data_IF_875537082738
#
_entry.id   IF_875537082738
#
_cell.length_a   1.000
_cell.length_b   1.000
_cell.length_c   1.000
_cell.angle_alpha   90.00
_cell.angle_beta   90.00
_cell.angle_gamma   90.00
#
_symmetry.space_group_name_H-M   'P 1'
#
loop_
_entity.id
_entity.type
_entity.pdbx_description
1 polymer ?
#
# COMPACT_ATOMS: atom_id res chain seq x y z
N UNK A 1 15.14 -12.26 -27.13
CA UNK A 1 14.26 -12.93 -27.46
C UNK A 1 13.34 -12.42 -28.40
N UNK A 2 13.30 -13.97 -29.30
CA UNK A 2 12.17 -13.91 -30.04
C UNK A 2 10.37 -13.86 -29.46
N UNK A 3 9.38 -13.44 -30.02
CA UNK A 3 7.88 -14.02 -29.58
C UNK A 3 7.60 -15.47 -29.28
N UNK A 4 8.18 -16.33 -29.83
CA UNK A 4 7.93 -17.43 -29.74
C UNK A 4 8.66 -18.27 -28.74
N UNK A 5 9.58 -17.77 -28.26
CA UNK A 5 10.58 -17.75 -27.76
C UNK A 5 9.54 -17.97 -25.81
N UNK A 6 9.50 -16.24 -25.80
CA UNK A 6 8.68 -16.02 -24.63
C UNK A 6 7.28 -16.94 -24.75
N UNK A 7 6.22 -16.59 -25.99
CA UNK A 7 5.21 -18.22 -25.77
C UNK A 7 5.37 -19.37 -25.05
N UNK A 8 6.71 -19.88 -25.38
CA UNK A 8 7.34 -21.21 -25.15
C UNK A 8 7.27 -21.30 -23.07
N UNK A 9 8.31 -20.08 -22.90
CA UNK A 9 8.92 -20.13 -21.90
C UNK A 9 6.89 -19.38 -20.94
N UNK A 10 6.47 -18.45 -21.35
CA UNK A 10 5.38 -18.48 -20.54
C UNK A 10 4.55 -19.83 -20.20
N UNK A 11 4.52 -20.76 -21.32
CA UNK A 11 2.86 -21.86 -21.00
C UNK A 11 4.20 -23.41 -20.38
N UNK A 12 5.59 -23.11 -20.15
CA UNK A 12 6.11 -23.86 -19.01
C UNK A 12 5.97 -23.75 -18.37
N UNK A 13 6.11 -22.08 -17.66
CA UNK A 13 5.76 -21.72 -16.18
C UNK A 13 3.99 -22.01 -16.01
N UNK A 14 3.07 -21.51 -16.97
CA UNK A 14 1.64 -21.86 -16.48
C UNK A 14 1.37 -23.57 -15.90
N UNK A 15 2.10 -24.30 -16.75
CA UNK A 15 1.82 -25.89 -16.35
C UNK A 15 3.02 -26.50 -15.90
N UNK A 16 3.68 -25.61 -15.21
CA UNK A 16 4.65 -26.53 -14.60
C UNK A 16 5.81 -27.60 -15.32
N UNK A 17 6.20 -27.07 -16.27
CA UNK A 17 6.87 -28.24 -17.57
C UNK A 17 8.48 -27.67 -17.74
N UNK A 18 9.11 -28.79 -17.30
CA UNK A 18 10.25 -28.55 -17.81
C UNK A 18 10.87 -29.27 -18.87
N UNK A 19 10.18 -29.65 -20.03
CA UNK A 19 10.53 -29.68 -21.17
C UNK A 19 10.18 -28.62 -22.31
N UNK A 20 9.25 -28.07 -21.98
CA UNK A 20 8.87 -26.64 -22.65
C UNK A 20 9.99 -25.64 -22.19
N UNK A 21 10.31 -25.87 -21.06
CA UNK A 21 11.70 -24.83 -20.49
C UNK A 21 12.45 -24.82 -21.68
N UNK A 22 13.15 -26.65 -21.69
CA UNK A 22 14.21 -26.99 -22.40
C UNK A 22 13.89 -26.57 -24.06
N UNK A 23 13.07 -26.55 -24.14
CA UNK A 23 12.29 -26.34 -26.01
C UNK A 23 13.06 -25.09 -25.94
N UNK A 24 12.40 -23.50 -25.01
CA UNK A 24 12.40 -22.21 -25.19
C UNK A 24 13.97 -22.38 -24.84
N UNK A 25 14.80 -23.07 -23.75
CA UNK A 25 16.41 -22.71 -23.64
C UNK A 25 16.59 -22.77 -25.28
N UNK A 26 16.39 -24.30 -25.94
CA UNK A 26 17.31 -24.35 -27.23
C UNK A 26 17.12 -23.28 -27.96
N UNK A 27 15.85 -22.59 -28.09
CA UNK A 27 15.86 -21.40 -28.68
C UNK A 27 16.67 -20.34 -28.52
N UNK A 28 16.80 -20.26 -27.42
CA UNK A 28 17.77 -18.94 -26.87
C UNK A 28 18.94 -18.87 -27.04
N UNK A 29 19.37 -17.70 -28.07
CA UNK A 29 20.68 -17.45 -27.79
C UNK A 29 21.56 -17.15 -26.86
N UNK A 30 22.76 -18.25 -26.89
CA UNK A 30 24.11 -17.93 -25.40
C UNK A 30 24.24 -16.89 -24.67
N UNK A 31 23.80 -15.41 -25.96
CA UNK A 31 24.52 -14.27 -25.27
C UNK A 31 22.85 -13.95 -24.50
N UNK A 32 22.02 -13.61 -24.87
CA UNK A 32 20.61 -13.82 -24.41
C UNK A 32 19.95 -14.80 -23.04
N UNK A 33 20.87 -16.07 -22.63
CA UNK A 33 19.95 -16.95 -21.67
C UNK A 33 20.27 -16.50 -20.05
N UNK A 34 21.64 -15.15 -19.72
CA UNK A 34 20.96 -14.84 -18.24
C UNK A 34 19.53 -13.74 -18.46
N UNK A 35 19.23 -13.24 -19.11
CA UNK A 35 17.80 -12.89 -19.27
C UNK A 35 17.02 -13.27 -19.01
N UNK A 36 17.01 -14.45 -20.11
CA UNK A 36 15.79 -15.76 -20.07
C UNK A 36 15.63 -16.43 -18.91
N UNK A 37 16.68 -17.00 -18.02
CA UNK A 37 16.34 -16.96 -16.79
C UNK A 37 15.62 -15.85 -15.48
N UNK A 38 16.27 -14.99 -15.75
CA UNK A 38 15.76 -13.73 -15.08
C UNK A 38 13.92 -13.87 -15.12
N UNK A 39 13.90 -13.63 -16.65
CA UNK A 39 12.33 -14.07 -17.06
C UNK A 39 11.38 -15.07 -17.34
N UNK A 40 12.41 -16.36 -16.43
CA UNK A 40 11.76 -17.82 -16.52
C UNK A 40 11.70 -17.96 -14.86
N UNK A 41 12.59 -17.52 -14.02
CA UNK A 41 12.38 -17.53 -12.66
C UNK A 41 10.92 -16.55 -12.19
N UNK A 42 11.39 -15.12 -12.97
CA UNK A 42 10.23 -14.75 -12.58
C UNK A 42 8.70 -15.11 -12.53
N UNK A 43 8.42 -15.34 -14.28
CA UNK A 43 7.19 -16.21 -14.27
C UNK A 43 7.02 -17.68 -13.82
N UNK A 44 8.25 -18.30 -13.09
CA UNK A 44 7.55 -19.90 -12.61
C UNK A 44 7.11 -19.41 -10.91
N UNK A 45 7.81 -18.20 -10.40
CA UNK A 45 7.21 -17.38 -8.98
C UNK A 45 6.14 -17.52 -9.15
N UNK A 46 5.60 -16.81 -9.70
CA UNK A 46 4.19 -16.25 -10.65
C UNK A 46 3.52 -17.05 -10.18
N UNK A 47 3.93 -18.23 -11.34
CA UNK A 47 2.76 -19.27 -11.54
C UNK A 47 3.04 -20.57 -10.39
N UNK A 48 3.51 -20.10 -8.96
CA UNK A 48 4.15 -21.13 -8.10
C UNK A 48 4.59 -22.81 -9.40
N UNK A 49 5.77 -22.50 -9.86
CA UNK A 49 5.87 -23.75 -10.75
C UNK A 49 7.29 -24.31 -10.19
N UNK A 50 6.93 -25.13 -9.10
CA UNK A 50 7.90 -25.58 -8.51
C UNK A 50 9.13 -26.83 -9.16
N UNK A 51 8.72 -27.51 -10.28
CA UNK A 51 9.50 -28.56 -11.08
C UNK A 51 10.36 -27.30 -11.54
N UNK A 52 10.01 -25.97 -12.61
CA UNK A 52 10.92 -25.04 -12.76
C UNK A 52 11.48 -24.58 -12.33
N UNK A 53 11.46 -24.21 -10.77
CA UNK A 53 12.49 -23.43 -9.71
C UNK A 53 13.26 -24.73 -9.69
N UNK A 54 13.10 -25.82 -8.99
CA UNK A 54 13.96 -26.55 -9.19
C UNK A 54 14.78 -26.71 -10.21
N UNK A 55 14.21 -26.90 -11.37
CA UNK A 55 15.28 -27.19 -12.68
C UNK A 55 16.31 -26.05 -12.44
N UNK A 56 15.96 -25.05 -12.36
CA UNK A 56 16.37 -23.74 -12.26
C UNK A 56 17.97 -23.77 -11.67
N UNK A 57 17.79 -24.06 -10.44
CA UNK A 57 18.90 -23.96 -9.17
C UNK A 57 19.39 -25.34 -9.77
N UNK A 58 19.29 -26.50 -10.20
CA UNK A 58 20.01 -27.70 -10.94
C UNK A 58 21.44 -26.77 -11.96
N UNK A 59 20.47 -25.87 -12.71
CA UNK A 59 21.28 -25.15 -14.00
C UNK A 59 22.39 -24.01 -12.77
N UNK A 60 22.42 -23.86 -11.81
CA UNK A 60 23.25 -22.89 -11.10
C UNK A 60 22.62 -21.27 -11.24
N UNK A 61 21.33 -21.68 -11.76
CA UNK A 61 20.45 -20.27 -11.27
C UNK A 61 19.90 -19.67 -10.26
N UNK A 62 20.34 -18.88 -9.68
CA UNK A 62 20.03 -18.66 -8.27
C UNK A 62 18.35 -17.58 -8.28
N UNK A 63 17.60 -18.44 -7.53
CA UNK A 63 16.15 -18.37 -7.40
C UNK A 63 15.98 -16.93 -6.74
N UNK A 64 16.38 -16.82 -5.77
CA UNK A 64 16.33 -15.84 -4.44
C UNK A 64 15.78 -14.67 -5.39
N UNK A 65 15.14 -13.64 -5.29
CA UNK A 65 14.25 -12.93 -5.47
C UNK A 65 15.22 -11.71 -5.38
N UNK A 66 15.45 -10.90 -6.73
CA UNK A 66 16.06 -9.55 -7.20
C UNK A 66 14.78 -8.35 -6.43
N UNK A 67 13.55 -8.48 -6.87
CA UNK A 67 12.32 -8.13 -6.47
C UNK A 67 11.01 -8.48 -6.04
N UNK A 68 11.44 -7.35 -4.91
CA UNK A 68 9.50 -8.10 -3.89
C UNK A 68 8.80 -8.38 -4.82
N UNK A 69 8.24 -7.43 -5.79
CA UNK A 69 6.80 -7.32 -6.40
C UNK A 69 7.06 -8.92 -7.01
N UNK A 70 8.01 -9.53 -7.37
CA UNK A 70 7.62 -10.77 -8.46
C UNK A 70 7.02 -11.71 -7.75
N UNK A 71 7.52 -11.73 -6.30
CA UNK A 71 6.41 -12.79 -5.71
C UNK A 71 5.06 -12.30 -4.69
N UNK A 72 4.68 -11.36 -5.48
CA UNK A 72 3.33 -10.93 -5.43
C UNK A 72 2.73 -11.90 -6.11
N UNK A 73 1.46 -12.51 -5.16
CA UNK A 73 0.60 -13.91 -5.68
C UNK A 73 0.94 -15.15 -5.90
N UNK A 74 2.55 -15.17 -5.19
CA UNK A 74 2.89 -16.42 -4.83
C UNK A 74 2.12 -17.17 -3.97
N UNK A 75 2.08 -18.37 -3.92
CA UNK A 75 1.25 -19.55 -2.37
C UNK A 75 2.45 -19.42 -1.63
N UNK A 76 2.23 -18.97 -0.81
CA UNK A 76 3.06 -19.95 0.93
C UNK A 76 4.06 -20.95 0.71
N UNK A 77 3.37 -22.00 0.50
CA UNK A 77 4.27 -22.70 -0.33
C UNK A 77 5.84 -22.58 -1.17
N UNK A 78 5.20 -21.82 -2.22
CA UNK A 78 6.45 -21.10 -2.97
C UNK A 78 7.12 -19.72 -1.97
N UNK A 79 7.12 -19.62 -1.36
CA UNK A 79 7.58 -18.23 -0.83
C UNK A 79 7.79 -18.84 0.15
N UNK A 80 7.92 -19.83 0.75
CA UNK A 80 8.77 -20.55 2.05
C UNK A 80 9.87 -21.63 1.36
N UNK A 81 9.52 -21.69 0.42
CA UNK A 81 10.63 -22.47 -0.29
C UNK A 81 11.84 -21.21 -1.25
N UNK A 82 11.21 -20.40 -1.05
CA UNK A 82 12.25 -19.19 -1.57
C UNK A 82 13.08 -18.42 -0.32
N UNK A 83 12.46 -18.79 0.83
CA UNK A 83 13.09 -18.53 2.29
C UNK A 83 14.05 -19.41 2.16
N UNK A 84 13.90 -20.96 1.98
CA UNK A 84 14.98 -21.86 2.07
C UNK A 84 16.19 -21.77 1.17
N UNK A 85 15.83 -21.00 -0.09
CA UNK A 85 16.69 -20.89 -0.88
C UNK A 85 17.40 -19.30 -0.76
N UNK A 86 17.82 -18.86 0.57
CA UNK A 86 18.01 -17.54 1.17
C UNK A 86 17.59 -16.18 0.30
N UNK A 87 16.12 -16.02 0.12
CA UNK A 87 15.42 -14.75 0.16
C UNK A 87 15.40 -14.41 0.79
N UNK A 88 15.60 -12.91 0.96
CA UNK A 88 15.57 -11.91 2.57
C UNK A 88 14.10 -11.39 2.30
N UNK A 89 13.06 -11.68 3.07
CA UNK A 89 11.55 -11.22 2.99
C UNK A 89 11.65 -9.79 3.24
N UNK A 90 12.86 -9.02 3.80
CA UNK A 90 13.09 -7.64 4.08
C UNK A 90 13.92 -6.71 3.14
N UNK A 91 13.66 -7.56 1.99
CA UNK A 91 15.11 -6.81 1.14
C UNK A 91 14.08 -6.08 0.42
N UNK A 92 14.58 -5.14 -0.33
CA UNK A 92 14.24 -4.17 -1.30
C UNK A 92 14.91 -4.29 -2.51
N UNK A 93 13.79 -4.28 -3.50
CA UNK A 93 14.10 -3.99 -5.02
C UNK A 93 14.97 -2.46 -5.25
N UNK A 94 16.01 -2.64 -6.46
CA UNK A 94 16.97 -1.74 -6.44
C UNK A 94 16.39 -0.74 -7.44
N UNK A 95 15.28 -1.31 -8.36
CA UNK A 95 14.64 -0.41 -9.06
C UNK A 95 13.50 0.79 -8.82
N UNK A 96 13.43 1.59 -9.14
CA UNK A 96 12.65 2.64 -8.95
C UNK A 96 10.97 2.56 -8.35
N UNK A 97 10.66 1.19 -8.63
CA UNK A 97 9.30 1.14 -8.91
C UNK A 97 9.23 -0.15 -8.19
N UNK A 98 10.05 -0.52 -7.46
CA UNK A 98 10.25 -1.60 -6.52
C UNK A 98 11.18 -1.47 -5.35
N UNK A 99 10.75 -0.54 -4.75
CA UNK A 99 11.39 -0.47 -3.07
C UNK A 99 10.59 -0.48 -2.22
N UNK A 100 9.53 -0.98 -2.30
CA UNK A 100 8.85 -1.98 -1.06
C UNK A 100 9.33 -3.28 -0.79
N UNK A 101 9.42 -3.62 0.51
CA UNK A 101 9.61 -4.77 0.91
C UNK A 101 8.50 -5.36 0.60
N UNK A 102 8.30 -6.81 0.91
CA UNK A 102 7.27 -7.91 0.22
C UNK A 102 5.94 -7.21 1.14
N UNK A 103 5.84 -7.19 2.38
CA UNK A 103 4.98 -7.65 3.62
C UNK A 103 4.24 -5.78 2.92
N UNK A 104 4.85 -5.24 2.27
CA UNK A 104 4.09 -3.80 2.09
C UNK A 104 2.57 -3.86 0.92
N UNK A 105 3.62 -5.12 0.23
CA UNK A 105 3.11 -4.99 -1.68
C UNK A 105 1.47 -5.70 -1.28
N UNK A 106 1.57 -6.86 0.06
CA UNK A 106 0.41 -7.63 0.85
C UNK A 106 0.00 -6.99 1.62
N UNK A 107 0.07 -5.70 2.30
CA UNK A 107 -0.55 -5.27 3.56
C UNK A 107 -2.06 -5.09 3.48
N UNK A 108 -2.54 -5.13 2.50
CA UNK A 108 -4.15 -5.56 2.28
C UNK A 108 -4.88 -7.09 3.14
N UNK A 109 -3.90 -7.57 2.84
CA UNK A 109 -4.21 -9.42 3.47
C UNK A 109 -3.27 -9.60 4.38
N UNK A 110 -4.90 -9.29 5.39
CA UNK A 110 -4.05 -9.62 6.93
C UNK A 110 -3.39 -11.12 7.41
N UNK A 111 -4.19 -12.15 6.82
CA UNK A 111 -3.28 -13.62 6.66
C UNK A 111 -1.78 -13.67 6.15
N UNK A 112 -1.87 -12.58 4.95
CA UNK A 112 -0.28 -12.81 4.15
C UNK A 112 0.67 -11.65 5.02
N UNK A 113 0.13 -10.38 5.56
CA UNK A 113 0.86 -10.00 6.72
C UNK A 113 1.46 -10.71 8.07
N UNK A 114 0.49 -11.04 8.24
CA UNK A 114 0.60 -12.28 9.61
C UNK A 114 1.71 -13.40 9.36
N UNK A 115 1.60 -13.98 8.29
CA UNK A 115 2.66 -14.77 7.71
C UNK A 115 3.91 -14.26 7.83
N UNK A 116 3.77 -13.44 6.99
CA UNK A 116 5.33 -12.22 6.74
C UNK A 116 5.99 -12.27 8.05
N UNK A 117 4.77 -11.62 8.95
CA UNK A 117 5.38 -11.40 10.45
C UNK A 117 6.41 -12.68 11.62
N UNK A 118 5.28 -13.85 11.15
CA UNK A 118 5.96 -14.56 11.69
C UNK A 118 7.35 -15.43 10.47
N UNK A 119 7.33 -15.05 9.61
CA UNK A 119 8.69 -15.37 9.14
C UNK A 119 9.29 -14.14 9.00
N UNK A 120 9.81 -13.29 9.96
CA UNK A 120 10.42 -12.80 10.07
C UNK A 120 10.58 -11.82 9.51
N UNK A 121 9.50 -10.90 8.81
CA UNK A 121 9.57 -9.67 8.46
C UNK A 121 9.05 -8.40 9.11
N UNK A 122 10.50 -7.55 8.89
CA UNK A 122 10.27 -6.66 9.98
C UNK A 122 9.52 -5.22 9.84
N UNK A 123 8.90 -4.43 10.52
CA UNK A 123 8.12 -3.45 10.68
C UNK A 123 8.90 -2.07 10.45
N UNK A 124 9.93 -2.33 10.46
CA UNK A 124 11.59 -1.38 9.97
C UNK A 124 12.63 -1.96 8.86
N UNK A 125 12.12 -2.30 7.96
CA UNK A 125 13.11 -2.61 6.84
C UNK A 125 14.39 -1.65 6.26
N UNK A 126 15.07 -2.73 5.68
CA UNK A 126 16.74 -1.55 5.86
C UNK A 126 16.51 -0.77 5.29
N UNK A 127 17.11 0.23 5.84
CA UNK A 127 17.00 1.53 5.32
C UNK A 127 16.10 2.88 5.79
N UNK A 128 15.29 2.06 6.57
CA UNK A 128 14.09 2.76 7.16
C UNK A 128 14.51 3.09 8.39
N UNK A 129 15.05 4.57 8.61
CA UNK A 129 15.63 5.27 9.87
C UNK A 129 14.05 5.48 10.92
N UNK A 130 14.02 5.10 12.18
CA UNK A 130 13.57 5.41 12.98
C UNK A 130 12.64 6.82 13.13
N UNK A 131 11.45 6.89 13.30
CA UNK A 131 10.87 7.95 13.18
C UNK A 131 11.95 8.78 14.54
N UNK A 132 12.39 10.07 14.80
CA UNK A 132 13.25 10.96 15.39
C UNK A 132 12.79 12.30 15.07
N UNK A 133 11.66 12.87 16.36
CA UNK A 133 11.18 14.32 15.74
C UNK A 133 12.37 15.27 15.76
N UNK A 134 13.38 15.01 15.18
CA UNK A 134 14.42 16.02 15.06
C UNK A 134 15.32 15.63 13.71
N UNK A 135 15.23 14.50 13.26
CA UNK A 135 15.80 14.08 11.85
C UNK A 135 14.85 14.45 10.42
N UNK A 136 15.16 15.27 10.00
CA UNK A 136 15.11 15.94 8.53
C UNK A 136 15.55 14.85 7.63
N UNK A 137 13.82 14.20 6.71
CA UNK A 137 14.17 14.06 5.81
C UNK A 137 15.00 13.22 4.99
N UNK A 138 15.13 11.61 5.09
CA UNK A 138 15.93 11.34 4.04
C UNK A 138 15.14 10.92 2.88
N UNK A 139 16.11 10.80 2.19
CA UNK A 139 15.44 10.11 0.40
C UNK A 139 15.03 9.02 0.81
N UNK A 140 15.25 8.14 1.41
CA UNK A 140 14.86 6.80 1.67
C UNK A 140 13.45 6.65 2.31
N UNK A 141 12.37 7.69 3.05
CA UNK A 141 11.60 8.00 3.32
C UNK A 141 10.51 8.14 2.10
N UNK A 142 10.67 8.92 1.32
CA UNK A 142 10.05 8.84 -0.06
C UNK A 142 9.67 7.44 -0.81
N UNK A 143 10.94 6.40 -0.65
CA UNK A 143 11.16 5.67 -1.17
C UNK A 143 11.16 4.20 -0.65
N UNK A 144 10.80 4.27 0.97
CA UNK A 144 9.47 3.52 1.94
C UNK A 144 8.56 4.21 2.44
N UNK A 145 7.21 4.50 2.56
CA UNK A 145 6.78 4.96 2.75
C UNK A 145 6.30 4.15 4.50
N UNK A 146 5.84 4.68 5.94
CA UNK A 146 5.62 3.86 6.81
C UNK A 146 4.71 2.87 6.43
N UNK A 147 4.29 1.38 6.77
CA UNK A 147 3.55 0.82 6.81
C UNK A 147 2.25 1.06 7.04
N UNK A 148 1.72 2.15 7.76
CA UNK A 148 0.59 1.58 8.47
C UNK A 148 0.25 3.13 7.94
N UNK A 149 0.83 4.01 6.95
CA UNK A 149 0.55 4.79 5.97
C UNK A 149 0.24 4.10 5.07
N UNK A 150 0.09 2.76 4.72
CA UNK A 150 -0.56 1.98 3.37
C UNK A 150 -1.49 1.25 3.64
N UNK A 151 -1.75 0.51 5.34
CA UNK A 151 -2.38 -0.06 5.41
C UNK A 151 -4.21 0.70 6.45
N UNK A 152 -3.64 2.29 6.37
CA UNK A 152 -4.61 3.19 6.55
C UNK A 152 -5.71 3.64 5.94
N UNK A 153 -5.16 3.63 4.27
CA UNK A 153 -6.36 4.03 3.58
C UNK A 153 -6.79 2.41 2.53
N UNK A 154 -6.13 1.34 2.33
CA UNK A 154 -6.64 0.04 1.97
C UNK A 154 -6.65 -1.54 2.95
N UNK A 155 -6.53 -1.23 4.07
CA UNK A 155 -6.22 -2.31 4.76
C UNK A 155 -7.30 -2.45 5.84
N UNK A 156 -7.35 -3.66 6.36
CA UNK A 156 -8.30 -3.59 7.42
C UNK A 156 -7.74 -3.15 9.14
N UNK A 157 -8.95 -2.70 10.16
CA UNK A 157 -8.04 -2.43 10.92
C UNK A 157 -7.45 -3.59 12.35
N UNK A 158 -7.93 -4.55 11.87
CA UNK A 158 -7.19 -6.07 12.66
C UNK A 158 -5.63 -5.79 12.14
N UNK A 159 -5.75 -5.28 10.81
CA UNK A 159 -4.42 -5.05 9.93
C UNK A 159 -3.16 -4.37 11.02
N UNK A 160 -4.13 -3.23 10.81
CA UNK A 160 -3.69 -2.17 11.08
C UNK A 160 -3.06 -2.33 12.89
N UNK A 161 -4.20 -2.65 13.80
CA UNK A 161 -3.77 -3.19 15.18
C UNK A 161 -2.88 -4.38 14.67
N UNK A 162 -2.58 -5.25 14.02
CA UNK A 162 -1.13 -5.98 14.37
C UNK A 162 -0.42 -5.71 14.20
N UNK A 163 -0.10 -4.89 13.37
CA UNK A 163 1.33 -4.00 12.39
C UNK A 163 1.92 -3.28 13.77
N UNK A 164 0.68 -1.99 14.03
CA UNK A 164 0.33 -1.49 15.63
C UNK A 164 1.44 -2.15 16.87
N UNK A 165 1.07 -3.59 17.35
CA UNK A 165 1.38 -4.14 18.45
C UNK A 165 2.85 -4.97 18.35
N UNK A 166 3.66 -4.76 17.08
CA UNK A 166 4.35 -4.88 16.49
C UNK A 166 5.55 -4.15 16.41
N UNK A 167 5.02 -2.63 16.84
CA UNK A 167 5.58 -1.67 17.04
C UNK A 167 5.54 -0.42 15.63
N UNK A 168 5.20 -0.77 14.77
CA UNK A 168 4.79 -0.61 13.62
C UNK A 168 4.82 1.03 13.61
N UNK A 169 5.55 2.24 13.21
CA UNK A 169 5.31 3.90 13.38
C UNK A 169 4.21 4.01 12.50
N UNK A 170 3.28 5.05 13.01
CA UNK A 170 2.10 5.65 12.53
C UNK A 170 2.91 6.61 11.22
N UNK A 171 3.57 7.11 11.01
CA UNK A 171 4.10 8.28 9.92
C UNK A 171 3.37 9.49 9.99
N UNK A 172 3.27 10.46 9.24
CA UNK A 172 2.40 11.65 9.09
C UNK A 172 1.14 11.32 8.70
N UNK A 173 0.96 10.42 7.74
CA UNK A 173 -0.25 10.71 7.04
C UNK A 173 -1.50 9.09 6.79
N UNK A 174 -1.66 8.70 7.81
CA UNK A 174 -2.74 7.63 8.27
C UNK A 174 -4.07 8.01 8.26
N UNK A 175 -4.15 9.08 8.92
CA UNK A 175 -5.44 9.98 9.05
C UNK A 175 -5.94 10.61 7.95
N UNK A 176 -4.91 11.60 6.77
CA UNK A 176 -4.93 11.84 5.71
C UNK A 176 -5.56 11.42 4.79
N UNK A 177 -5.21 9.79 4.31
CA UNK A 177 -4.57 8.98 3.20
C UNK A 177 -6.32 8.30 3.71
N UNK A 178 -6.67 8.03 5.11
CA UNK A 178 -7.95 7.47 6.07
C UNK A 178 -9.27 8.24 4.79
N UNK A 179 -8.97 9.50 5.25
CA UNK A 179 -10.27 10.80 5.09
C UNK A 179 -9.96 10.66 3.57
N UNK A 180 -8.59 10.68 2.76
CA UNK A 180 -8.85 10.85 0.96
C UNK A 180 -9.58 9.89 0.86
N UNK A 181 -9.11 8.58 0.76
CA UNK A 181 -10.20 6.96 0.52
C UNK A 181 -11.67 7.06 0.99
N UNK A 182 -11.54 7.45 1.79
CA UNK A 182 -12.84 7.71 2.80
C UNK A 182 -14.16 8.21 1.31
N UNK A 183 -13.34 9.11 0.38
CA UNK A 183 -14.17 9.67 -0.34
C UNK A 183 -14.08 8.80 -1.63
N UNK A 184 -13.52 8.23 -1.87
CA UNK A 184 -13.61 7.82 -3.29
C UNK A 184 -15.03 6.85 -3.35
N UNK A 185 -15.19 6.95 -4.54
CA UNK A 185 -16.55 6.54 -5.30
C UNK A 185 -16.49 5.75 -6.63
N UNK A 186 -17.08 4.53 -6.57
CA UNK A 186 -17.02 3.39 -8.01
C UNK A 186 -18.81 3.13 -8.20
N UNK A 187 -19.14 3.84 -8.86
CA UNK A 187 -20.85 4.14 -9.04
C UNK A 187 -21.40 2.57 -9.68
N UNK A 188 -19.92 1.73 -10.31
CA UNK A 188 -20.57 0.85 -11.32
C UNK A 188 -19.59 -0.50 -10.26
N UNK A 189 -19.25 -0.21 -9.25
CA UNK A 189 -18.79 -1.30 -8.12
C UNK A 189 -19.82 -1.67 -7.02
N UNK A 190 -20.46 -2.89 -7.15
CA UNK A 190 -21.31 -3.03 -6.82
C UNK A 190 -20.89 -3.41 -4.66
N UNK A 191 -19.73 -3.41 -4.65
CA UNK A 191 -19.00 -3.44 -3.38
C UNK A 191 -18.95 -2.15 -2.74
N UNK A 192 -18.80 -0.71 -3.41
CA UNK A 192 -18.40 0.09 -2.83
C UNK A 192 -19.23 1.20 -1.68
N UNK A 193 -20.72 0.17 -1.33
CA UNK A 193 -20.78 0.70 -0.55
C UNK A 193 -20.36 0.17 1.02
N UNK A 194 -19.97 -1.13 0.91
CA UNK A 194 -19.52 -2.31 2.26
C UNK A 194 -18.49 -1.63 2.13
N UNK A 195 -17.08 -1.25 1.17
CA UNK A 195 -16.00 -0.71 1.21
C UNK A 195 -15.78 0.76 1.84
N UNK A 196 -16.60 1.67 1.58
CA UNK A 196 -17.42 2.73 2.16
C UNK A 196 -17.31 2.65 3.55
N UNK A 197 -17.97 1.79 3.72
CA UNK A 197 -18.39 1.46 5.42
C UNK A 197 -17.09 1.29 6.09
N UNK A 198 -16.41 0.57 5.64
CA UNK A 198 -15.08 -0.08 6.00
C UNK A 198 -13.80 0.60 6.13
N UNK A 199 -13.74 1.84 4.95
CA UNK A 199 -13.25 3.46 5.38
C UNK A 199 -13.92 4.28 6.43
N UNK A 200 -14.93 4.63 6.36
CA UNK A 200 -15.45 5.51 7.61
C UNK A 200 -15.20 4.77 8.75
N UNK A 201 -15.39 3.40 8.81
CA UNK A 201 -14.86 2.69 10.14
C UNK A 201 -13.33 3.12 10.91
N UNK A 202 -12.64 2.83 9.40
CA UNK A 202 -11.06 3.35 9.85
C UNK A 202 -10.85 4.53 9.88
N UNK A 203 -11.57 5.62 9.39
CA UNK A 203 -11.73 6.99 9.93
C UNK A 203 -11.79 7.21 11.52
N UNK A 204 -13.06 6.56 12.17
CA UNK A 204 -12.92 7.12 13.02
C UNK A 204 -12.49 6.04 14.31
N UNK A 205 -11.71 5.02 13.97
CA UNK A 205 -10.98 4.09 14.59
C UNK A 205 -9.40 4.39 14.83
N UNK A 206 -9.37 5.57 14.06
CA UNK A 206 -8.02 6.54 13.95
C UNK A 206 -8.19 7.73 14.83
N UNK A 207 -9.45 8.47 14.71
CA UNK A 207 -9.52 9.31 15.51
C UNK A 207 -9.65 8.96 17.07
N UNK A 208 -10.91 8.05 16.86
CA UNK A 208 -11.30 7.86 18.39
C UNK A 208 -10.48 6.90 19.36
N UNK A 209 -9.86 5.58 18.84
CA UNK A 209 -9.20 4.52 19.56
C UNK A 209 -7.38 4.97 19.08
N UNK A 210 -7.13 5.36 18.13
CA UNK A 210 -5.71 5.75 18.12
C UNK A 210 -5.19 6.86 18.57
N UNK A 211 -6.53 7.83 18.38
CA UNK A 211 -6.31 9.19 19.01
C UNK A 211 -5.53 10.51 18.40
N UNK A 212 -5.50 10.08 16.72
CA UNK A 212 -4.88 10.78 16.16
C UNK A 212 -5.26 12.52 15.99
N UNK A 213 -4.55 13.56 15.69
CA UNK A 213 -4.42 15.01 15.64
C UNK A 213 -5.62 15.05 14.85
N UNK A 214 -6.78 15.72 14.82
CA UNK A 214 -7.21 15.85 13.18
C UNK A 214 -6.99 16.87 12.74
N UNK A 215 -5.92 17.61 13.30
CA UNK A 215 -5.46 18.58 13.03
C UNK A 215 -3.99 18.90 12.20
N UNK A 216 -3.10 17.53 12.69
CA UNK A 216 -2.20 16.83 12.16
C UNK A 216 -1.66 17.47 10.72
N UNK A 217 -0.56 18.17 10.53
CA UNK A 217 -0.18 18.49 9.34
C UNK A 217 0.30 17.49 8.38
N UNK A 218 0.29 17.01 7.17
CA UNK A 218 0.30 15.92 6.24
C UNK A 218 1.95 16.00 6.08
N UNK A 219 2.54 16.84 6.58
CA UNK A 219 3.89 16.84 6.62
C UNK A 219 4.60 17.63 7.76
N UNK A 220 6.06 17.64 8.29
CA UNK A 220 6.27 18.37 9.32
C UNK A 220 6.76 19.84 8.81
N UNK A 221 6.38 20.91 10.17
CA UNK A 221 6.18 21.94 9.80
C UNK A 221 7.78 22.57 8.95
N UNK A 222 7.64 23.32 8.08
CA UNK A 222 8.40 23.86 7.36
C UNK A 222 8.79 23.34 6.03
N UNK A 223 8.22 21.85 6.01
CA UNK A 223 8.25 20.93 4.94
C UNK A 223 7.64 21.35 3.70
N UNK A 224 8.66 21.20 2.46
CA UNK A 224 7.52 21.82 1.18
C UNK A 224 8.27 20.17 -0.06
N UNK A 225 8.74 19.15 0.62
CA UNK A 225 9.45 17.89 0.08
C UNK A 225 8.21 17.03 -0.16
N UNK A 226 6.89 17.04 -0.10
CA UNK A 226 5.82 15.83 -0.88
C UNK A 226 5.08 16.13 -1.78
N UNK A 227 5.00 15.74 -3.18
CA UNK A 227 3.69 16.42 -3.85
C UNK A 227 2.66 15.76 -3.06
N UNK A 228 1.75 16.53 -3.59
CA UNK A 228 -0.22 16.53 -2.64
C UNK A 228 -0.22 16.84 -1.36
N UNK A 229 0.25 18.02 -1.29
CA UNK A 229 0.03 18.55 0.45
C UNK A 229 -1.01 19.30 0.30
N UNK A 230 -2.12 18.68 1.10
CA UNK A 230 -3.19 19.30 1.21
C UNK A 230 -3.82 20.71 2.60
N UNK A 231 -2.51 19.76 3.36
CA UNK A 231 -2.51 20.57 4.41
C UNK A 231 -2.90 19.52 5.87
N UNK A 232 -4.14 19.86 6.52
CA UNK A 232 -4.66 18.95 7.43
C UNK A 232 -5.50 17.48 7.22
N UNK A 233 -6.29 16.94 7.82
CA UNK A 233 -6.95 16.06 6.93
C UNK A 233 -8.37 16.46 6.51
N UNK A 234 -9.00 16.84 7.20
CA UNK A 234 -10.63 17.82 6.22
C UNK A 234 -9.94 17.86 4.88
N UNK A 235 -8.65 18.67 4.65
CA UNK A 235 -8.03 18.94 3.24
C UNK A 235 -8.08 18.31 2.18
N UNK A 236 -8.21 16.81 2.81
CA UNK A 236 -8.23 15.62 1.78
C UNK A 236 -9.62 15.36 1.20
N UNK A 237 -10.96 16.06 2.06
CA UNK A 237 -12.04 15.76 1.32
C UNK A 237 -12.14 16.02 -0.32
N UNK A 238 -12.03 14.86 -0.92
CA UNK A 238 -11.97 14.84 -2.51
C UNK A 238 -13.45 15.38 -3.10
N UNK A 239 -13.45 16.81 -3.73
CA UNK A 239 -14.97 17.81 -4.06
C UNK A 239 -14.62 17.47 -5.50
N UNK A 240 -14.45 16.08 -5.80
CA UNK A 240 -14.99 16.15 -7.67
C UNK A 240 -16.63 15.35 -7.34
N UNK A 241 -17.43 15.98 -8.00
CA UNK A 241 -19.07 15.40 -8.04
C UNK A 241 -18.94 13.98 -8.68
N UNK A 242 -18.21 13.46 -8.03
CA UNK A 242 -17.95 11.41 -8.49
C UNK A 242 -19.40 10.85 -8.12
N UNK A 243 -20.55 11.38 -7.01
CA UNK A 243 -21.36 11.11 -6.60
C UNK A 243 -21.94 10.76 -5.42
N UNK A 244 -20.87 10.12 -4.63
CA UNK A 244 -20.82 10.58 -3.12
C UNK A 244 -21.16 11.77 -2.24
N UNK A 245 -22.11 11.61 -1.39
CA UNK A 245 -22.11 12.17 -0.21
C UNK A 245 -20.97 12.44 0.77
N UNK A 246 -19.99 13.16 0.86
CA UNK A 246 -19.00 13.56 2.21
C UNK A 246 -19.42 14.35 3.29
N UNK A 247 -20.67 14.65 3.23
CA UNK A 247 -21.14 15.12 4.54
C UNK A 247 -21.38 15.10 5.99
N UNK A 248 -21.20 13.43 5.74
CA UNK A 248 -21.17 12.81 7.15
C UNK A 248 -19.50 12.68 7.67
N UNK A 249 -18.44 12.22 6.88
CA UNK A 249 -17.30 12.45 6.98
C UNK A 249 -16.52 14.06 7.29
N UNK A 250 -16.75 14.98 6.24
CA UNK A 250 -17.28 16.10 6.96
C UNK A 250 -17.31 16.38 8.53
N UNK A 251 -18.96 16.29 8.57
CA UNK A 251 -19.21 16.61 10.22
C UNK A 251 -18.44 15.61 10.88
N UNK A 252 -18.15 14.59 10.54
CA UNK A 252 -17.43 13.48 12.03
C UNK A 252 -15.86 14.30 12.14
N UNK A 253 -15.45 14.68 11.13
CA UNK A 253 -14.30 15.60 11.42
C UNK A 253 -14.48 16.72 11.81
N UNK A 254 -15.56 17.63 11.39
CA UNK A 254 -15.79 18.64 12.27
C UNK A 254 -16.15 18.70 13.64
N UNK A 255 -17.16 17.83 14.07
CA UNK A 255 -16.76 17.08 15.11
C UNK A 255 -15.97 17.14 16.37
N UNK A 256 -14.89 16.65 15.69
CA UNK A 256 -13.49 16.45 16.56
C UNK A 256 -12.93 17.52 16.31
N UNK A 257 -13.40 18.62 15.94
CA UNK A 257 -12.49 19.79 16.06
C UNK A 257 -11.30 19.98 14.73
N UNK A 258 -11.78 19.49 13.71
CA UNK A 258 -10.88 20.05 12.17
C UNK A 258 -11.42 21.04 12.68
N UNK A 259 -10.12 21.97 11.52
CA UNK A 259 -10.33 23.43 11.34
C UNK A 259 -10.45 23.24 9.41
N UNK A 260 -11.63 23.79 9.58
CA UNK A 260 -11.66 24.07 7.92
C UNK A 260 -11.64 25.28 6.84
N UNK A 261 -10.48 26.04 7.59
CA UNK A 261 -10.25 27.32 6.91
C UNK A 261 -9.13 27.10 5.81
N UNK A 262 -8.89 26.28 6.25
CA UNK A 262 -7.95 26.09 4.38
C UNK A 262 -8.25 25.37 3.40
N UNK A 263 -9.90 24.55 4.11
CA UNK A 263 -10.28 23.43 3.46
C UNK A 263 -11.13 24.24 2.54
N UNK A 264 -11.64 25.46 2.86
CA UNK A 264 -12.42 26.07 2.46
C UNK A 264 -11.94 26.90 0.98
N UNK A 265 -10.72 27.45 1.93
CA UNK A 265 -10.14 27.98 0.64
C UNK A 265 -9.92 27.65 -0.53
N UNK A 266 -9.80 26.28 -0.55
CA UNK A 266 -9.48 25.46 -2.07
C UNK A 266 -10.24 24.92 -2.31
N UNK A 267 -11.89 24.58 -1.95
CA UNK A 267 -13.05 23.84 -2.10
C UNK A 267 -13.63 24.95 -3.38
N UNK A 268 -13.92 23.78 -4.66
CA UNK A 268 -14.00 24.35 -5.57
C UNK A 268 -15.88 25.02 -5.68
N UNK A 269 -15.83 25.75 -6.23
CA UNK A 269 -17.25 26.91 -6.17
C UNK A 269 -18.47 26.46 -6.38
N UNK A 270 -18.67 24.83 -7.31
CA UNK A 270 -19.68 24.14 -7.40
C UNK A 270 -19.47 22.70 -6.66
N UNK A 271 -18.54 22.23 -5.36
CA UNK A 271 -18.53 21.87 -4.64
C UNK A 271 -19.83 21.77 -3.09
N UNK A 272 -20.00 20.74 -2.57
CA UNK A 272 -21.41 20.83 -1.59
C UNK A 272 -20.51 21.13 0.08
N UNK A 273 -19.31 20.69 0.04
CA UNK A 273 -18.01 21.48 1.21
C UNK A 273 -18.65 22.46 1.59
N UNK A 274 -18.58 23.39 1.24
CA UNK A 274 -18.91 24.43 1.86
C UNK A 274 -20.17 24.94 2.64
N UNK A 275 -21.52 24.48 1.78
CA UNK A 275 -22.38 24.20 2.49
C UNK A 275 -22.66 23.16 3.84
N UNK A 276 -21.97 22.29 3.50
CA UNK A 276 -21.79 21.36 4.98
C UNK A 276 -21.65 21.83 6.08
N UNK A 277 -19.83 22.69 5.62
CA UNK A 277 -19.64 23.71 7.02
C UNK A 277 -20.36 24.32 7.40
N UNK A 278 -21.21 25.25 6.68
CA UNK A 278 -22.30 26.04 6.92
C UNK A 278 -23.35 25.29 7.57
N UNK A 279 -23.84 24.09 7.43
CA UNK A 279 -24.72 23.58 7.60
C UNK A 279 -24.53 22.96 8.86
N UNK A 280 -23.08 22.68 9.37
CA UNK A 280 -22.98 21.83 10.48
C UNK A 280 -22.62 23.03 11.72
N UNK A 281 -22.35 24.44 11.27
CA UNK A 281 -22.34 25.59 12.16
C UNK A 281 -23.27 26.27 12.30
N UNK A 282 -24.39 26.35 11.87
CA UNK A 282 -25.87 26.24 12.19
C UNK A 282 -26.36 24.99 13.04
N UNK A 283 -26.22 24.14 12.97
CA UNK A 283 -26.83 22.55 13.66
C UNK A 283 -25.87 23.05 15.13
N UNK A 284 -24.69 23.43 15.59
CA UNK A 284 -23.64 23.59 16.37
C UNK A 284 -24.34 24.32 17.46
N UNK A 285 -24.76 25.65 16.52
CA UNK A 285 -25.07 26.85 17.27
C UNK A 285 -26.24 26.71 17.96
N UNK A 286 -27.49 26.42 17.61
CA UNK A 286 -29.01 25.36 17.89
C UNK A 286 -28.49 24.51 19.00
N UNK A 287 -27.79 23.38 18.93
CA UNK A 287 -27.17 22.38 20.13
C UNK A 287 -26.97 23.33 21.62
N UNK A 288 -25.66 24.60 21.33
CA UNK A 288 -25.45 24.67 22.32
C UNK A 288 -26.38 25.93 22.78
N UNK A 289 -27.00 26.47 22.26
CA UNK A 289 -28.30 27.47 22.55
C UNK A 289 -29.18 26.62 23.86
N UNK A 290 -29.53 25.66 24.06
CA UNK A 290 -30.13 25.17 24.73
C UNK A 290 -29.44 25.09 26.26
N UNK A 291 -27.98 25.42 26.80
CA UNK A 291 -27.46 25.29 28.07
C UNK A 291 -27.80 26.97 28.82
#
# INVERSE_FOLDING_TARGET
MGNREHELLRKACENDDTTLLDQAISMTAAGDLKDFYTVARSNAIRNNAMAILNDLIERGVSVALQRPSNAKGASKETLEFLLTQGWDINARGDSPNDKLPFMWLVATDYDMVKWCLEHGASVHPQGQEPFRDSVTKTKDRRECQQILEIVAPHGSIATFDLLRSKGAPLGWRPLHLAVETATYFIPSDENDDARHTERMAMVHYLLDVVGLDVNAPDQPVGSKTLPMHNGTPICYIYDERTGRDNRELTWLLLDKGADPTDALRFAKPDSDFAEDVKAWNAWKEKQGGDG
#
